data_IF_806714988038
#
_entry.id   IF_806714988038
#
_cell.length_a   1.000
_cell.length_b   1.000
_cell.length_c   1.000
_cell.angle_alpha   90.00
_cell.angle_beta   90.00
_cell.angle_gamma   90.00
#
_symmetry.space_group_name_H-M   'P 1'
#
loop_
_entity.id
_entity.type
_entity.pdbx_description
1 polymer ?
#
# COMPACT_ATOMS: atom_id res chain seq x y z
N UNK A 1 -12.95 15.50 -11.93
CA UNK A 1 -12.49 14.18 -12.40
C UNK A 1 -11.29 13.87 -10.74
N UNK A 2 -11.98 12.67 -10.11
CA UNK A 2 -10.63 12.29 -8.96
C UNK A 2 -9.85 11.06 -9.91
N UNK A 3 -8.53 11.47 -10.10
CA UNK A 3 -7.74 10.90 -10.66
C UNK A 3 -7.55 9.98 -9.12
N UNK A 4 -7.72 8.22 -9.57
CA UNK A 4 -7.43 7.47 -9.01
C UNK A 4 -6.04 6.83 -8.71
N UNK A 5 -5.12 6.91 -8.21
CA UNK A 5 -4.06 6.32 -8.10
C UNK A 5 -4.00 5.04 -7.17
N UNK A 6 -2.92 4.10 -7.72
CA UNK A 6 -3.01 2.62 -7.03
C UNK A 6 -1.81 1.82 -7.09
N UNK A 7 -1.53 1.02 -6.47
CA UNK A 7 -0.20 0.90 -6.43
C UNK A 7 -0.28 -1.03 -6.22
N UNK A 8 0.71 -1.76 -7.18
CA UNK A 8 0.25 -3.35 -7.36
C UNK A 8 1.76 -4.17 -6.17
N UNK A 9 1.64 -4.38 -5.41
CA UNK A 9 2.91 -4.85 -4.91
C UNK A 9 3.00 -6.64 -5.53
N UNK A 10 3.72 -7.18 -6.45
CA UNK A 10 3.64 -8.15 -6.91
C UNK A 10 4.48 -9.44 -5.87
N UNK A 11 3.95 -10.19 -5.40
CA UNK A 11 4.74 -10.93 -4.53
C UNK A 11 4.47 -12.26 -4.44
N UNK A 12 5.53 -12.79 -4.15
CA UNK A 12 5.66 -14.20 -4.11
C UNK A 12 4.49 -15.29 -3.69
N UNK A 13 3.61 -14.36 -3.17
CA UNK A 13 2.52 -14.91 -2.66
C UNK A 13 1.32 -14.13 -3.20
N UNK A 14 1.14 -13.49 -4.20
CA UNK A 14 0.35 -13.08 -5.14
C UNK A 14 0.16 -11.93 -4.99
N UNK A 15 -0.85 -10.73 -5.63
CA UNK A 15 -0.80 -9.44 -5.58
C UNK A 15 -1.14 -8.50 -4.73
N UNK A 16 -1.11 -7.83 -4.29
CA UNK A 16 -1.31 -6.79 -3.26
C UNK A 16 -1.66 -5.72 -3.69
N UNK A 17 -3.29 -4.89 -4.59
CA UNK A 17 -3.79 -3.74 -4.91
C UNK A 17 -3.98 -2.91 -3.85
N UNK A 18 -3.06 -2.03 -3.74
CA UNK A 18 -3.44 -0.45 -3.12
C UNK A 18 -3.54 0.45 -3.52
N UNK A 19 -4.91 1.26 -2.90
CA UNK A 19 -5.10 2.40 -3.31
C UNK A 19 -4.61 3.51 -2.88
N UNK A 20 -4.04 4.53 -2.83
CA UNK A 20 -3.17 5.24 -2.51
C UNK A 20 -4.04 6.57 -2.08
N UNK A 21 -3.26 7.85 -1.10
CA UNK A 21 -4.58 8.73 -0.84
C UNK A 21 -3.65 9.76 -1.06
N UNK A 22 -3.43 10.28 -2.44
CA UNK A 22 -2.85 11.23 -2.28
C UNK A 22 -2.62 12.87 -2.08
N UNK A 23 -4.25 13.26 -1.73
CA UNK A 23 -4.95 14.43 -1.21
C UNK A 23 -4.76 14.20 0.41
N UNK A 24 -4.37 13.13 0.79
CA UNK A 24 -4.24 13.44 2.56
C UNK A 24 -3.16 12.99 2.93
N UNK A 25 -2.35 12.60 2.02
CA UNK A 25 -0.67 12.40 2.61
C UNK A 25 -0.18 12.57 1.18
N UNK A 26 -0.26 13.87 1.06
CA UNK A 26 1.20 13.99 -0.39
C UNK A 26 2.17 13.30 -0.68
N UNK A 27 2.87 14.17 1.12
CA UNK A 27 4.38 13.72 0.32
C UNK A 27 4.97 12.50 1.09
N UNK A 28 4.38 11.51 1.58
CA UNK A 28 3.79 9.99 1.97
C UNK A 28 3.68 9.50 0.33
N UNK A 29 2.99 9.70 -0.17
CA UNK A 29 2.54 9.05 -1.39
C UNK A 29 3.37 9.21 -2.44
N UNK A 30 3.83 10.45 -2.51
CA UNK A 30 5.14 10.74 -3.67
C UNK A 30 6.29 10.05 -3.53
N UNK A 31 7.14 9.69 -2.10
CA UNK A 31 7.85 9.17 -1.73
C UNK A 31 7.55 7.40 -1.66
N UNK A 32 6.34 7.08 -1.64
CA UNK A 32 6.11 5.88 -2.02
C UNK A 32 6.52 5.23 -3.26
N UNK A 33 5.68 6.43 -3.89
CA UNK A 33 5.39 6.18 -5.68
C UNK A 33 6.99 6.54 -6.31
N UNK A 34 7.87 7.17 -5.81
CA UNK A 34 8.91 7.34 -6.71
C UNK A 34 9.92 6.64 -6.24
N UNK A 35 10.21 6.11 -5.16
CA UNK A 35 11.06 4.72 -4.61
C UNK A 35 10.56 3.72 -5.58
N UNK A 36 9.18 2.96 -5.82
CA UNK A 36 8.79 2.47 -6.06
C UNK A 36 9.00 1.95 -7.74
N UNK A 37 9.09 3.30 -8.73
CA UNK A 37 9.60 3.50 -9.88
C UNK A 37 10.97 3.63 -10.14
N UNK A 38 11.62 3.89 -9.29
CA UNK A 38 13.04 4.29 -9.38
C UNK A 38 13.24 5.92 -9.72
N UNK A 39 12.31 6.72 -9.53
CA UNK A 39 12.30 7.72 -10.10
C UNK A 39 13.22 8.81 -8.74
N UNK A 40 13.17 8.37 -7.51
CA UNK A 40 14.16 8.89 -6.17
C UNK A 40 15.60 8.30 -6.04
N UNK A 41 16.15 9.03 -6.19
CA UNK A 41 17.43 8.17 -5.82
C UNK A 41 17.17 8.13 -4.00
N UNK A 42 17.80 6.96 -3.71
CA UNK A 42 17.97 6.83 -2.06
C UNK A 42 19.66 6.10 -2.03
N UNK A 43 20.07 6.47 -0.97
CA UNK A 43 21.13 5.55 -0.44
C UNK A 43 20.89 3.77 0.05
N UNK A 44 22.01 3.03 -0.41
CA UNK A 44 21.83 2.12 0.07
C UNK A 44 22.45 1.68 1.52
N UNK A 45 22.11 1.07 2.46
CA UNK A 45 22.24 1.21 4.13
C UNK A 45 23.36 0.07 4.18
N UNK A 46 23.49 -0.48 3.57
CA UNK A 46 24.74 -1.12 3.22
C UNK A 46 26.12 -1.13 3.02
N UNK A 47 25.89 -0.52 1.55
CA UNK A 47 27.44 -0.12 0.57
C UNK A 47 27.46 1.38 1.17
N UNK A 48 26.55 1.95 1.13
CA UNK A 48 26.10 4.19 0.98
C UNK A 48 26.54 4.42 -0.29
N UNK A 49 26.08 3.44 -1.05
CA UNK A 49 25.89 4.13 -2.53
C UNK A 49 25.00 4.18 -3.02
N UNK A 50 25.31 5.10 -3.77
CA UNK A 50 23.19 6.15 -3.95
C UNK A 50 22.68 5.48 -5.06
N UNK A 51 21.62 5.06 -5.25
CA UNK A 51 21.06 4.59 -6.26
C UNK A 51 19.85 5.13 -6.79
N UNK A 52 18.65 4.66 -8.09
CA UNK A 52 18.17 5.24 -8.48
C UNK A 52 17.22 4.43 -8.74
N UNK A 53 17.65 2.66 -8.71
CA UNK A 53 16.40 1.60 -9.20
C UNK A 53 15.52 1.45 -8.18
N UNK A 54 14.49 0.67 -8.46
CA UNK A 54 13.54 0.88 -7.87
C UNK A 54 13.46 -0.30 -6.56
N UNK A 55 12.90 0.69 -5.29
CA UNK A 55 13.71 0.19 -3.74
C UNK A 55 13.28 -0.90 -3.17
N UNK A 56 11.72 -1.11 -3.85
CA UNK A 56 11.33 -2.16 -3.25
C UNK A 56 11.11 -4.02 -3.91
N UNK A 57 11.92 -3.84 -4.81
CA UNK A 57 12.13 -5.03 -5.50
C UNK A 57 13.09 -5.69 -5.12
N UNK A 58 12.97 -6.84 -5.10
CA UNK A 58 13.46 -8.05 -3.69
C UNK A 58 13.31 -7.55 -2.34
N UNK A 59 12.39 -6.34 -2.11
CA UNK A 59 12.76 -6.76 -0.56
C UNK A 59 11.32 -7.55 0.00
N UNK A 60 11.74 -7.68 1.49
CA UNK A 60 10.72 -9.02 1.68
C UNK A 60 10.26 -8.22 3.21
N UNK A 61 8.81 -8.87 3.14
CA UNK A 61 8.02 -8.68 4.41
C UNK A 61 8.79 -9.11 5.97
N UNK A 62 10.20 -8.25 6.31
CA UNK A 62 11.23 -8.97 7.65
C UNK A 62 10.54 -8.88 9.06
N UNK A 63 8.63 -8.73 9.03
CA UNK A 63 7.65 -8.39 9.91
C UNK A 63 6.67 -8.82 10.00
N UNK A 64 6.10 -10.15 10.59
CA UNK A 64 4.63 -10.39 10.35
C UNK A 64 4.31 -10.76 11.82
N UNK A 65 3.24 -10.37 11.90
CA UNK A 65 2.39 -10.54 13.60
C UNK A 65 1.26 -10.77 13.44
N UNK A 66 0.94 -11.48 13.45
CA UNK A 66 -1.09 -12.43 13.47
C UNK A 66 -1.70 -11.69 13.94
N UNK A 67 -2.66 -11.42 13.97
CA UNK A 67 -3.46 -10.66 14.12
C UNK A 67 -3.33 -9.02 14.54
N UNK A 68 -2.20 -8.66 13.82
CA UNK A 68 -2.22 -7.36 13.72
C UNK A 68 -1.37 -6.79 12.28
N UNK A 69 -0.28 -6.71 12.08
CA UNK A 69 0.29 -6.06 10.76
C UNK A 69 0.90 -6.93 10.08
N UNK A 70 1.47 -6.90 8.37
CA UNK A 70 2.98 -7.13 7.56
C UNK A 70 3.37 -6.48 7.75
N UNK A 71 4.23 -6.20 8.14
CA UNK A 71 6.07 -4.80 7.92
C UNK A 71 6.83 -5.07 6.62
N UNK A 72 7.36 -4.71 6.07
CA UNK A 72 8.03 -4.62 5.05
C UNK A 72 9.24 -3.25 4.46
N UNK A 73 9.37 -3.23 3.20
CA UNK A 73 9.88 -1.80 2.77
C UNK A 73 11.38 -1.25 3.10
N UNK A 74 12.38 -2.62 3.73
CA UNK A 74 13.31 -2.58 3.99
C UNK A 74 14.55 -2.63 2.90
N UNK A 75 15.05 -2.01 2.32
CA UNK A 75 16.08 -2.69 1.00
C UNK A 75 17.35 -3.97 2.10
N UNK A 76 17.16 -3.87 3.15
CA UNK A 76 18.35 -4.66 4.02
C UNK A 76 17.11 -5.85 4.22
N UNK A 77 16.05 -6.14 4.54
CA UNK A 77 15.32 -6.81 5.05
C UNK A 77 15.56 -7.23 6.53
N UNK A 78 16.27 -6.56 7.60
CA UNK A 78 16.36 -6.32 8.78
C UNK A 78 15.87 -5.81 9.85
N UNK A 79 15.05 -4.86 9.10
CA UNK A 79 13.99 -3.80 9.90
C UNK A 79 14.74 -2.43 10.40
N UNK A 80 15.99 -2.66 9.95
CA UNK A 80 16.75 -1.41 10.57
C UNK A 80 17.16 -0.17 9.24
N UNK A 81 16.77 -0.75 8.08
CA UNK A 81 17.70 0.11 7.23
C UNK A 81 16.61 0.94 6.53
N UNK A 82 16.92 1.66 5.31
CA UNK A 82 15.93 2.60 4.78
C UNK A 82 16.61 3.08 3.48
N UNK A 83 16.26 4.65 3.07
CA UNK A 83 16.45 5.11 1.63
C UNK A 83 17.33 6.26 2.25
N UNK A 84 17.90 6.08 3.23
CA UNK A 84 19.16 7.44 3.23
C UNK A 84 18.47 8.22 3.81
N UNK A 85 17.22 8.72 4.02
CA UNK A 85 16.58 9.93 4.55
C UNK A 85 15.56 9.54 6.07
N UNK A 86 15.28 10.91 5.59
CA UNK A 86 14.11 11.01 6.71
C UNK A 86 12.90 11.73 6.61
N UNK A 87 11.83 11.84 6.56
CA UNK A 87 10.67 12.85 6.11
C UNK A 87 9.27 12.56 7.91
N UNK A 88 8.82 13.93 7.26
CA UNK A 88 7.95 14.42 8.77
C UNK A 88 6.71 13.50 8.40
N UNK A 89 5.97 13.40 9.48
CA UNK A 89 4.30 12.50 9.37
C UNK A 89 3.52 13.16 8.71
N UNK A 90 2.24 12.59 8.01
CA UNK A 90 1.53 13.38 7.97
C UNK A 90 0.23 13.09 8.18
N UNK A 91 -0.72 13.44 9.50
CA UNK A 91 -1.92 13.03 10.01
C UNK A 91 -3.16 13.80 9.19
N UNK A 92 -4.30 12.82 9.24
CA UNK A 92 -5.12 13.52 8.26
C UNK A 92 -6.28 13.09 9.47
N UNK A 93 -7.26 13.81 9.65
CA UNK A 93 -8.52 13.91 10.53
C UNK A 93 -9.44 12.59 10.01
N UNK A 94 -9.53 12.17 8.76
CA UNK A 94 -10.48 11.49 7.98
C UNK A 94 -9.94 9.74 8.03
N UNK A 95 -8.03 9.60 8.08
CA UNK A 95 -7.56 8.47 8.16
C UNK A 95 -7.22 8.04 9.93
N UNK A 96 -7.60 7.04 10.25
CA UNK A 96 -7.67 6.33 11.15
C UNK A 96 -7.79 4.70 11.34
N UNK A 97 -7.10 4.15 12.58
CA UNK A 97 -6.59 2.55 11.97
C UNK A 97 -7.96 2.10 13.03
N UNK A 98 -9.08 2.30 12.73
CA UNK A 98 -10.00 2.13 12.84
C UNK A 98 -10.75 0.49 12.14
N UNK A 99 -9.81 0.23 10.94
CA UNK A 99 -10.69 -1.13 9.96
C UNK A 99 -9.45 -1.94 9.88
N UNK A 100 -8.76 -3.23 9.37
CA UNK A 100 -8.10 -4.31 9.04
C UNK A 100 -7.83 -3.41 7.51
N UNK A 101 -6.44 -3.46 7.08
CA UNK A 101 -6.13 -3.20 5.80
C UNK A 101 -5.65 -2.07 5.40
N UNK A 102 -5.38 -1.12 6.42
CA UNK A 102 -4.75 0.03 6.44
C UNK A 102 -3.11 0.30 5.76
N UNK A 103 -2.61 0.90 5.00
CA UNK A 103 -0.99 0.82 4.65
C UNK A 103 -0.57 2.55 4.94
N UNK A 104 0.28 2.09 5.98
CA UNK A 104 0.68 3.19 6.90
C UNK A 104 2.39 2.91 7.02
N UNK A 105 2.96 4.36 7.16
CA UNK A 105 4.96 4.48 7.02
C UNK A 105 5.10 3.63 8.55
N UNK A 106 6.22 2.90 8.55
CA UNK A 106 6.88 2.21 9.82
C UNK A 106 7.82 3.38 9.81
N UNK A 107 7.84 4.09 11.19
CA UNK A 107 9.17 4.66 12.07
C UNK A 107 9.29 4.45 13.38
N UNK A 108 10.54 5.22 13.97
CA UNK A 108 11.14 4.53 14.87
C UNK A 108 10.89 6.32 16.01
N UNK A 109 9.93 6.69 15.66
CA UNK A 109 9.06 8.37 16.06
C UNK A 109 8.89 9.26 15.32
N UNK A 110 8.24 10.51 15.60
CA UNK A 110 8.01 11.43 14.95
C UNK A 110 8.92 12.13 13.95
N UNK A 111 8.75 12.26 12.58
CA UNK A 111 9.54 12.63 11.67
C UNK A 111 10.32 11.84 10.81
N UNK A 112 10.39 10.53 11.49
CA UNK A 112 11.39 9.53 11.00
C UNK A 112 10.63 8.51 9.81
N UNK A 113 9.84 8.90 9.17
CA UNK A 113 9.48 8.10 7.99
C UNK A 113 10.55 8.04 6.96
N UNK A 114 10.63 6.60 6.26
CA UNK A 114 11.56 6.88 5.21
C UNK A 114 11.19 5.50 4.07
N UNK A 115 11.45 4.23 3.94
CA UNK A 115 10.75 3.06 3.15
C UNK A 115 9.78 1.95 3.31
N UNK A 116 9.92 2.11 5.14
CA UNK A 116 9.28 0.79 5.65
C UNK A 116 8.14 1.46 5.32
N UNK A 117 7.16 0.67 5.38
CA UNK A 117 5.59 0.56 5.58
C UNK A 117 5.13 -0.89 5.94
N UNK A 118 4.12 -0.74 6.40
CA UNK A 118 3.12 -1.66 7.21
C UNK A 118 1.66 -1.72 6.59
N UNK A 119 1.08 -3.25 6.50
CA UNK A 119 -0.71 -3.39 6.15
C UNK A 119 -1.17 -4.00 6.97
N UNK A 120 -2.27 -3.52 7.94
CA UNK A 120 -2.84 -4.13 9.31
C UNK A 120 -3.77 -4.91 9.13
N UNK A 121 -3.58 -6.13 9.10
CA UNK A 121 -4.59 -6.93 9.44
C UNK A 121 -5.78 -7.20 10.54
N UNK A 122 -5.72 -5.75 11.22
CA UNK A 122 -7.16 -5.89 12.36
C UNK A 122 -7.22 -4.50 12.73
N UNK A 123 -8.50 -3.74 13.08
CA UNK A 123 -7.87 -2.33 14.05
C UNK A 123 -7.19 -2.36 15.34
N UNK A 124 -6.09 -1.06 14.89
CA UNK A 124 -5.01 -0.78 15.76
C UNK A 124 -4.69 0.61 16.30
N UNK A 125 -5.80 1.06 16.83
CA UNK A 125 -6.48 2.61 17.50
C UNK A 125 -5.18 2.87 18.08
N UNK A 126 -4.78 2.67 18.93
CA UNK A 126 -3.27 3.21 19.37
C UNK A 126 -1.56 3.21 18.64
N UNK A 127 -2.15 3.32 17.60
CA UNK A 127 -1.56 3.81 16.53
C UNK A 127 -1.95 5.69 15.67
N UNK A 128 -2.54 5.58 15.93
CA UNK A 128 -4.02 6.60 15.63
C UNK A 128 -2.68 7.94 15.78
N UNK A 129 -2.34 8.93 15.20
CA UNK A 129 -1.22 10.02 15.25
C UNK A 129 0.36 9.63 15.53
N UNK A 130 0.16 8.12 15.09
CA UNK A 130 2.22 7.84 15.70
C UNK A 130 2.83 7.25 14.18
N UNK A 131 1.73 6.72 13.32
CA UNK A 131 1.92 6.62 11.77
C UNK A 131 0.92 7.13 10.88
N UNK A 132 1.69 7.80 9.56
CA UNK A 132 0.87 8.41 8.50
C UNK A 132 -0.10 6.88 7.86
N UNK A 133 -1.29 6.87 7.84
CA UNK A 133 -1.88 6.24 7.40
C UNK A 133 -1.35 6.73 5.39
N UNK A 134 -1.17 6.31 4.39
CA UNK A 134 -1.19 6.47 3.19
C UNK A 134 -1.76 5.65 2.08
N UNK A 135 -2.40 4.58 2.69
CA UNK A 135 -3.54 3.80 1.65
C UNK A 135 -4.29 2.70 2.18
N UNK A 136 -4.79 1.93 1.30
CA UNK A 136 -5.75 1.25 2.14
C UNK A 136 -5.77 -0.20 0.74
N UNK A 137 -5.73 -1.17 0.55
CA UNK A 137 -5.83 -2.63 0.59
C UNK A 137 -7.01 -2.32 -0.29
N UNK A 138 -7.00 -2.21 -1.84
CA UNK A 138 -7.78 -1.77 -2.82
C UNK A 138 -9.10 -3.36 -2.76
N UNK A 139 -8.79 -4.36 -3.18
CA UNK A 139 -10.02 -5.27 -3.08
C UNK A 139 -9.84 -6.74 -2.45
N UNK A 140 -10.75 -7.47 -2.36
CA UNK A 140 -11.02 -8.69 -1.54
C UNK A 140 -9.94 -9.58 -1.81
N UNK A 141 -9.61 -9.46 -3.12
CA UNK A 141 -8.55 -11.11 -3.69
C UNK A 141 -7.18 -10.27 -3.35
N UNK A 142 -6.75 -9.14 -2.95
CA UNK A 142 -5.86 -8.63 -2.62
C UNK A 142 -5.68 -8.82 -0.75
N UNK A 143 -6.58 -8.94 -0.20
CA UNK A 143 -6.75 -9.05 0.92
C UNK A 143 -6.59 -10.31 1.58
N UNK A 144 -7.22 -11.20 0.75
CA UNK A 144 -7.14 -12.66 1.05
C UNK A 144 -5.50 -13.01 1.23
N UNK A 145 -4.57 -12.07 0.14
CA UNK A 145 -3.00 -12.82 0.04
C UNK A 145 -2.41 -11.89 1.05
N UNK A 146 -2.83 -10.28 1.73
CA UNK A 146 -2.57 -9.98 2.81
C UNK A 146 -2.67 -11.11 3.96
N UNK A 147 -4.05 -11.22 4.05
CA UNK A 147 -4.34 -12.46 5.37
C UNK A 147 -3.36 -13.74 5.12
N UNK A 148 -3.28 -14.52 3.89
CA UNK A 148 -2.64 -15.31 3.83
C UNK A 148 -0.53 -15.06 3.93
N UNK A 149 -0.63 -14.24 3.87
CA UNK A 149 1.04 -13.77 4.39
C UNK A 149 0.85 -13.01 5.94
N UNK A 150 -0.04 -12.81 6.84
CA UNK A 150 -0.04 -12.86 8.10
C UNK A 150 -0.18 -14.15 8.40
N UNK A 151 -0.51 -14.96 8.20
CA UNK A 151 -0.65 -16.20 8.30
C UNK A 151 0.33 -17.38 7.81
N UNK A 152 1.47 -16.77 7.64
CA UNK A 152 2.90 -17.40 7.60
C UNK A 152 3.44 -17.96 8.64
N UNK A 153 4.32 -19.47 9.19
CA UNK A 153 4.88 -19.10 10.38
C UNK A 153 6.27 -18.32 10.08
N UNK A 154 6.54 -17.76 11.33
CA UNK A 154 7.21 -16.76 11.85
C UNK A 154 8.10 -16.99 12.90
N UNK A 155 9.40 -17.06 12.76
CA UNK A 155 10.81 -17.34 13.88
C UNK A 155 10.79 -16.51 14.64
N UNK A 156 12.03 -16.32 15.32
CA UNK A 156 12.64 -15.02 16.26
C UNK A 156 12.01 -14.00 15.68
N UNK A 157 11.89 -13.19 16.62
CA UNK A 157 11.32 -11.56 16.38
C UNK A 157 10.13 -10.96 15.28
N UNK A 158 9.54 -12.44 15.08
CA UNK A 158 8.58 -12.06 13.90
C UNK A 158 8.80 -12.06 12.20
N UNK A 159 10.19 -12.50 12.34
CA UNK A 159 10.56 -12.66 10.97
C UNK A 159 9.93 -14.18 10.61
N UNK A 160 9.07 -13.81 8.98
CA UNK A 160 8.62 -14.92 8.55
C UNK A 160 9.61 -16.22 8.52
N UNK A 161 9.06 -17.48 8.29
CA UNK A 161 10.46 -18.53 8.51
C UNK A 161 10.80 -18.94 7.16
N UNK A 162 10.17 -18.84 6.06
CA UNK A 162 10.71 -17.98 4.53
C UNK A 162 9.82 -17.26 4.21
N UNK A 163 10.96 -16.37 3.53
CA UNK A 163 10.73 -15.00 3.02
C UNK A 163 9.69 -14.32 1.84
N UNK A 164 9.19 -13.78 2.56
CA UNK A 164 7.67 -13.28 1.65
C UNK A 164 8.17 -12.63 1.17
N UNK A 165 8.45 -12.23 -0.55
CA UNK A 165 9.33 -11.33 -1.28
C UNK A 165 8.17 -10.41 -2.04
N UNK A 166 8.23 -8.95 -1.97
CA UNK A 166 7.92 -8.69 -3.20
C UNK A 166 8.43 -8.25 -3.95
N UNK A 167 8.28 -8.74 -5.27
CA UNK A 167 9.20 -8.84 -6.81
C UNK A 167 9.63 -7.64 -7.24
N UNK A 168 8.42 -7.03 -7.50
CA UNK A 168 8.33 -5.68 -7.89
C UNK A 168 6.85 -4.78 -7.47
N UNK A 169 7.23 -3.48 -7.72
CA UNK A 169 5.88 -2.51 -7.01
C UNK A 169 5.04 -1.84 -8.54
N UNK A 170 4.00 -2.04 -8.92
CA UNK A 170 3.65 -1.25 -10.16
C UNK A 170 2.32 0.22 -9.90
N UNK A 171 2.85 0.78 -10.32
CA UNK A 171 2.01 1.89 -10.05
C UNK A 171 1.18 2.42 -11.37
N UNK A 172 0.06 2.32 -11.22
CA UNK A 172 -1.11 3.05 -11.93
C UNK A 172 -1.88 4.38 -11.43
N UNK A 173 -2.42 4.60 -12.82
CA UNK A 173 -2.87 6.32 -12.44
C UNK A 173 -3.84 5.87 -13.52
N UNK A 174 -4.80 6.51 -13.12
CA UNK A 174 -6.63 6.15 -13.76
C UNK A 174 -7.19 7.24 -13.89
N UNK A 175 -8.06 7.92 -14.85
CA UNK A 175 -8.99 9.25 -14.67
C UNK A 175 -10.26 8.42 -15.00
N UNK A 176 -10.95 8.12 -14.14
CA UNK A 176 -12.19 7.79 -14.39
C UNK A 176 -13.07 8.82 -15.72
N UNK A 177 -13.57 8.60 -16.52
CA UNK A 177 -14.16 9.00 -17.60
C UNK A 177 -15.57 8.97 -16.88
N UNK A 178 -16.88 9.90 -16.80
CA UNK A 178 -18.24 9.61 -16.54
C UNK A 178 -18.72 9.08 -17.44
N UNK A 179 -19.30 7.79 -17.42
CA UNK A 179 -19.71 7.32 -18.62
C UNK A 179 -21.27 8.01 -18.52
N UNK A 180 -21.69 8.39 -19.91
CA UNK A 180 -23.02 9.30 -19.84
C UNK A 180 -23.91 8.26 -19.83
N UNK A 181 -25.14 8.54 -19.34
CA UNK A 181 -25.88 7.84 -18.99
C UNK A 181 -26.69 6.90 -20.33
N UNK A 182 -27.02 5.61 -19.89
CA UNK A 182 -27.49 4.70 -20.94
C UNK A 182 -29.18 5.04 -20.79
N UNK A 183 -29.46 5.92 -21.81
CA UNK A 183 -31.15 5.77 -21.58
C UNK A 183 -31.51 4.73 -22.89
N UNK A 184 -32.02 3.78 -22.29
CA UNK A 184 -32.41 2.95 -23.09
C UNK A 184 -34.46 3.17 -22.78
N UNK A 185 -34.68 2.44 -24.22
CA UNK A 185 -36.13 2.74 -24.32
C UNK A 185 -36.69 1.93 -23.56
N UNK A 186 -37.95 2.36 -22.94
CA UNK A 186 -39.23 1.71 -22.99
C UNK A 186 -40.53 2.88 -23.00
N UNK A 187 -41.37 2.56 -24.16
CA UNK A 187 -42.76 2.31 -23.58
C UNK A 187 -43.43 2.00 -25.04
N UNK A 188 -43.87 0.77 -24.97
CA UNK A 188 -44.35 -0.27 -26.03
C UNK A 188 -46.06 0.48 -26.55
N UNK A 189 -46.00 -0.67 -27.43
CA UNK A 189 -47.35 -1.39 -27.83
C UNK A 189 -48.79 -1.04 -27.52
N UNK A 190 -49.70 -1.35 -28.74
CA UNK A 190 -50.81 -1.83 -28.64
C UNK A 190 -52.49 -0.96 -28.84
N UNK A 191 -52.89 -0.69 -29.63
CA UNK A 191 -54.13 -0.86 -29.67
C UNK A 191 -55.06 -1.15 -31.43
N UNK A 192 -55.17 -2.57 -31.37
CA UNK A 192 -56.34 -2.60 -31.91
C UNK A 192 -58.33 -1.66 -32.20
N UNK A 193 -58.63 -1.70 -33.37
CA UNK A 193 -60.02 -2.01 -33.11
C UNK A 193 -60.29 -1.82 -34.67
N UNK A 194 -61.12 -2.88 -35.01
CA UNK A 194 -62.22 -2.40 -36.13
C UNK A 194 -62.67 -1.65 -36.65
N UNK A 195 -63.34 -1.73 -37.87
CA UNK A 195 -64.07 -0.29 -38.52
C UNK A 195 -64.17 -0.31 -39.59
#
# INVERSE_FOLDING_TARGET
>A
MAEQLHATLKTDRGDIRIRLFPNHTPATVRNFVELAGGERAWKNPETGAESTEPLYDGTVFHRVISGFMIQGGDPLGTGIGGPGYQFADEFHPDLSFNRPYLVAMANAGPGTNGSQFFITVSPTVWLNRKHTIFGEVADPESRKVVDAIAAVPTGRDHRPVEDVVIETVLVERTGQEQGKGQTGKDTGKDMETTG
#
